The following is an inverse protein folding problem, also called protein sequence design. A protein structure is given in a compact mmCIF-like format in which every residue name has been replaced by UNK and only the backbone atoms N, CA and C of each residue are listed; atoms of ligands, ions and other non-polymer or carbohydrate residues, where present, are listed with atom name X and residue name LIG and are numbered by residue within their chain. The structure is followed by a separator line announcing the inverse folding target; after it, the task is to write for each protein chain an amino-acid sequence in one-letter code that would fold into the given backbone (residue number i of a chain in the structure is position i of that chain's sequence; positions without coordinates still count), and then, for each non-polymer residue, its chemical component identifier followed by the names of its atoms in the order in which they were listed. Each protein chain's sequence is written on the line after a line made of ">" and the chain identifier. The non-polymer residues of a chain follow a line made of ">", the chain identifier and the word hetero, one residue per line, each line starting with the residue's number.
data_IF_586111622446
#
_entry.id   IF_586111622446
#
_cell.length_a   1.000
_cell.length_b   1.000
_cell.length_c   1.000
_cell.angle_alpha   90.00
_cell.angle_beta   90.00
_cell.angle_gamma   90.00
#
_symmetry.space_group_name_H-M   'P 1'
#
loop_
_entity.id
_entity.type
_entity.pdbx_description
1 polymer ?
#
# COMPACT_ATOMS: atom_id res chain seq x y z
N UNK A 1 25.59 -21.67 3.28
CA UNK A 1 24.93 -20.84 3.85
C UNK A 1 26.03 -19.31 4.05
N UNK A 2 25.72 -18.44 3.47
CA UNK A 2 26.16 -17.10 3.58
C UNK A 2 25.80 -16.85 5.31
N UNK A 3 26.77 -16.62 6.06
CA UNK A 3 26.62 -16.23 7.41
C UNK A 3 25.98 -14.26 6.95
N UNK A 4 24.83 -14.31 7.79
CA UNK A 4 24.22 -13.12 7.53
C UNK A 4 25.12 -12.04 8.42
N UNK A 5 25.56 -11.06 7.66
CA UNK A 5 26.54 -9.43 8.27
C UNK A 5 25.32 -9.02 9.19
N UNK A 6 25.85 -8.22 10.20
CA UNK A 6 26.01 -7.33 11.21
C UNK A 6 24.68 -6.37 10.87
N UNK A 7 25.13 -5.86 9.70
CA UNK A 7 24.55 -4.69 9.57
C UNK A 7 22.74 -5.60 8.73
N UNK A 8 22.82 -6.80 8.29
CA UNK A 8 21.69 -7.39 7.64
C UNK A 8 20.82 -7.47 8.97
N UNK A 9 21.26 -7.94 9.72
CA UNK A 9 20.68 -8.15 11.06
C UNK A 9 20.24 -7.12 11.53
N UNK A 10 20.70 -6.06 11.33
CA UNK A 10 20.50 -4.50 12.28
C UNK A 10 19.28 -3.88 11.32
N UNK A 11 19.20 -4.20 10.05
CA UNK A 11 18.79 -3.82 9.19
C UNK A 11 17.01 -4.40 8.82
N UNK A 12 17.30 -5.79 9.13
CA UNK A 12 15.94 -6.35 9.67
C UNK A 12 15.43 -6.42 10.69
N UNK A 13 15.80 -5.90 11.77
CA UNK A 13 15.33 -6.25 12.86
C UNK A 13 14.72 -4.62 12.70
N UNK A 14 15.63 -3.00 11.81
CA UNK A 14 14.95 -1.95 11.81
C UNK A 14 13.23 -2.03 11.13
N UNK A 15 13.68 -2.99 9.61
CA UNK A 15 11.99 -3.21 9.34
C UNK A 15 11.22 -3.75 10.09
N UNK A 16 11.40 -5.25 10.64
CA UNK A 16 10.18 -5.41 11.44
C UNK A 16 9.71 -4.73 12.25
N UNK A 17 10.65 -3.73 12.90
CA UNK A 17 10.18 -3.03 14.27
C UNK A 17 9.18 -2.20 13.73
N UNK A 18 9.65 -1.15 12.61
CA UNK A 18 8.49 -0.56 11.51
C UNK A 18 7.11 -1.03 11.26
N UNK A 19 7.45 -2.09 10.45
CA UNK A 19 6.63 -3.12 10.32
C UNK A 19 5.70 -3.23 11.07
N UNK A 20 5.65 -3.93 12.66
CA UNK A 20 5.10 -4.14 13.34
C UNK A 20 4.56 -2.90 14.17
N UNK A 21 5.10 -1.73 13.96
CA UNK A 21 4.52 -0.68 14.73
C UNK A 21 3.68 -0.17 13.68
N UNK A 22 3.42 -0.59 12.68
CA UNK A 22 2.38 -0.21 11.52
C UNK A 22 1.03 -0.82 11.89
N UNK A 23 1.45 -2.77 12.19
CA UNK A 23 0.74 -3.72 12.01
C UNK A 23 -0.43 -2.99 13.95
N UNK A 24 0.51 -2.52 14.79
CA UNK A 24 0.03 -2.26 15.73
C UNK A 24 -1.42 -1.26 15.69
N UNK A 25 -0.76 -0.33 14.80
CA UNK A 25 -1.84 1.27 14.64
C UNK A 25 -3.03 0.58 13.36
N UNK A 26 -2.48 -0.38 12.59
CA UNK A 26 -3.85 -0.45 11.88
C UNK A 26 -4.56 -1.46 12.68
N UNK A 27 -4.07 -2.31 14.03
CA UNK A 27 -5.05 -3.53 14.46
C UNK A 27 -4.97 -4.36 13.71
N UNK A 28 -3.84 -5.40 12.91
CA UNK A 28 -4.32 -6.37 12.09
C UNK A 28 -3.22 -7.21 12.44
N UNK A 29 -3.96 -8.15 12.60
CA UNK A 29 -3.17 -9.31 12.62
C UNK A 29 -2.86 -10.25 11.52
N UNK A 30 -3.31 -9.54 10.86
CA UNK A 30 -3.32 -10.97 9.31
C UNK A 30 -2.06 -10.48 8.81
N UNK A 31 -1.45 -8.97 8.64
CA UNK A 31 -0.49 -8.24 8.09
C UNK A 31 1.08 -9.64 9.01
N UNK A 32 0.91 -9.93 10.39
CA UNK A 32 1.93 -10.94 10.35
C UNK A 32 2.65 -11.54 9.56
N UNK A 33 1.68 -12.59 8.08
CA UNK A 33 1.86 -13.16 7.44
C UNK A 33 3.15 -12.55 6.74
N UNK A 34 3.39 -11.24 6.36
CA UNK A 34 4.42 -10.55 5.97
C UNK A 34 5.67 -10.95 6.82
N UNK A 35 5.80 -10.86 7.85
CA UNK A 35 7.02 -10.76 9.00
C UNK A 35 7.84 -12.14 8.31
N UNK A 36 7.66 -13.21 7.39
CA UNK A 36 8.62 -14.10 7.27
C UNK A 36 9.44 -13.64 5.67
N UNK A 37 8.58 -12.80 5.23
CA UNK A 37 8.98 -12.24 4.17
C UNK A 37 9.95 -11.59 3.74
N UNK A 38 10.13 -10.59 4.83
CA UNK A 38 10.62 -9.48 5.22
C UNK A 38 11.81 -10.58 6.00
N UNK A 39 11.82 -11.41 6.90
CA UNK A 39 13.14 -11.99 7.32
C UNK A 39 14.27 -12.84 6.21
N UNK A 40 13.02 -13.43 5.09
CA UNK A 40 13.57 -13.86 4.11
C UNK A 40 14.53 -13.14 2.84
N UNK A 41 13.87 -11.79 2.87
CA UNK A 41 14.49 -10.48 2.08
C UNK A 41 15.91 -10.41 2.93
N UNK A 42 16.02 -10.26 3.87
CA UNK A 42 17.29 -9.39 5.01
C UNK A 42 17.93 -10.68 4.89
N UNK A 43 17.53 -12.22 5.71
CA UNK A 43 18.60 -13.19 6.33
C UNK A 43 18.97 -14.23 5.37
N UNK A 44 17.48 -15.23 5.33
CA UNK A 44 17.66 -16.31 4.84
C UNK A 44 17.65 -16.33 3.44
N UNK A 45 17.54 -15.35 2.54
CA UNK A 45 17.22 -15.14 1.04
C UNK A 45 17.32 -16.15 0.11
N UNK A 46 16.12 -17.31 0.62
CA UNK A 46 15.65 -18.29 0.23
C UNK A 46 15.31 -18.27 -0.91
N UNK A 47 14.61 -17.31 -1.56
CA UNK A 47 13.40 -17.02 -2.42
C UNK A 47 14.14 -16.17 -3.07
N UNK A 48 14.56 -16.92 -4.30
CA UNK A 48 14.95 -15.67 -5.37
C UNK A 48 14.31 -14.22 -5.64
N UNK A 49 14.50 -13.33 -4.89
CA UNK A 49 13.67 -12.31 -4.90
C UNK A 49 14.07 -11.40 -6.31
N UNK A 50 15.37 -11.60 -6.82
CA UNK A 50 15.93 -11.31 -7.37
C UNK A 50 17.08 -11.94 -8.52
N UNK A 51 16.23 -12.73 -9.14
CA UNK A 51 17.02 -14.03 -10.19
C UNK A 51 17.06 -13.61 -11.55
N UNK A 52 16.40 -12.43 -11.93
CA UNK A 52 16.70 -11.93 -13.10
C UNK A 52 18.04 -10.92 -12.94
N UNK A 53 18.67 -10.35 -12.18
CA UNK A 53 19.70 -10.01 -12.13
C UNK A 53 20.60 -10.39 -12.30
N UNK A 54 20.60 -12.02 -12.37
CA UNK A 54 21.92 -12.57 -12.75
C UNK A 54 22.07 -13.31 -14.18
N UNK A 55 20.44 -12.97 -14.52
CA UNK A 55 20.58 -13.36 -16.50
C UNK A 55 21.45 -12.67 -16.92
N UNK A 56 22.01 -13.43 -18.04
CA UNK A 56 23.01 -13.24 -18.86
C UNK A 56 22.85 -11.94 -19.94
N UNK A 57 21.41 -12.21 -20.12
CA UNK A 57 20.52 -11.28 -21.72
C UNK A 57 20.42 -10.17 -20.96
N UNK A 58 21.02 -8.63 -21.25
CA UNK A 58 20.91 -6.74 -21.15
C UNK A 58 19.10 -7.31 -21.27
N UNK A 59 18.55 -7.35 -22.00
CA UNK A 59 17.10 -6.77 -22.74
C UNK A 59 16.30 -7.49 -21.39
N UNK A 60 16.65 -8.56 -20.84
CA UNK A 60 15.85 -9.50 -19.72
C UNK A 60 15.80 -8.53 -18.66
N UNK A 61 17.66 -8.22 -18.05
CA UNK A 61 17.73 -7.24 -17.14
C UNK A 61 16.66 -6.05 -16.89
N UNK A 62 17.01 -5.52 -18.62
CA UNK A 62 16.05 -4.50 -18.33
C UNK A 62 14.65 -4.27 -18.42
N UNK A 63 13.89 -4.95 -19.07
CA UNK A 63 12.49 -5.10 -19.09
C UNK A 63 12.28 -5.54 -17.48
N UNK A 64 13.08 -6.46 -16.63
CA UNK A 64 12.67 -7.00 -15.42
C UNK A 64 12.57 -5.62 -14.06
N UNK A 65 13.68 -4.98 -14.57
CA UNK A 65 13.92 -3.71 -13.83
C UNK A 65 13.12 -2.83 -13.99
N UNK A 66 12.35 -2.40 -15.06
CA UNK A 66 10.75 -1.76 -15.32
C UNK A 66 9.48 -2.61 -14.61
N UNK A 67 9.75 -4.10 -14.65
CA UNK A 67 8.77 -4.42 -14.00
C UNK A 67 8.56 -4.31 -12.66
N UNK A 68 9.84 -4.35 -11.81
CA UNK A 68 10.33 -3.79 -10.57
C UNK A 68 9.55 -2.77 -9.78
N UNK A 69 10.57 -1.72 -10.46
CA UNK A 69 10.26 -0.69 -10.28
C UNK A 69 8.69 0.06 -10.26
N UNK A 70 8.05 -0.51 -11.62
CA UNK A 70 6.14 -0.46 -11.71
C UNK A 70 5.40 -1.29 -10.71
N UNK A 71 5.80 -2.56 -10.01
CA UNK A 71 4.70 -3.22 -8.62
C UNK A 71 5.59 -2.11 -7.69
N UNK A 72 7.19 -1.92 -7.13
CA UNK A 72 7.33 -1.06 -6.18
C UNK A 72 5.79 -0.12 -6.23
N UNK A 73 5.93 1.16 -7.22
CA UNK A 73 5.41 2.19 -7.73
C UNK A 73 3.63 2.36 -7.11
N UNK A 74 3.21 0.61 -7.49
CA UNK A 74 1.74 0.22 -7.49
C UNK A 74 1.76 0.34 -5.86
N UNK A 75 2.24 -0.73 -5.13
CA UNK A 75 2.61 -1.04 -3.77
C UNK A 75 2.34 0.20 -3.34
N UNK A 76 3.58 1.11 -3.27
CA UNK A 76 3.97 2.26 -2.83
C UNK A 76 2.65 3.30 -2.94
N UNK A 77 1.92 3.57 -4.21
CA UNK A 77 0.89 4.21 -4.42
C UNK A 77 -0.20 3.76 -3.48
N UNK A 78 -0.41 2.57 -3.71
CA UNK A 78 -1.73 1.73 -3.02
C UNK A 78 -2.02 2.40 -1.19
N UNK A 79 -0.88 1.98 -0.70
CA UNK A 79 -0.94 2.11 0.74
C UNK A 79 -0.62 3.86 1.05
N UNK A 80 -0.38 4.52 0.30
CA UNK A 80 -0.33 5.90 0.28
C UNK A 80 -1.61 6.25 -0.04
N UNK A 81 -2.36 6.10 -0.92
CA UNK A 81 -4.08 6.25 -0.90
C UNK A 81 -4.67 5.62 -0.15
N UNK A 82 -4.30 4.76 0.47
CA UNK A 82 -5.37 4.15 2.17
C UNK A 82 -4.83 4.88 3.02
N UNK A 83 -3.34 5.00 3.48
CA UNK A 83 -3.33 5.72 5.06
C UNK A 83 -2.43 6.82 5.02
N UNK A 84 -2.30 7.72 3.71
CA UNK A 84 -1.43 9.19 3.75
C UNK A 84 -2.79 9.93 3.66
N UNK A 85 -3.03 9.99 2.07
CA UNK A 85 -3.77 11.00 1.44
C UNK A 85 -4.29 10.42 0.16
N UNK A 86 -6.05 10.95 -0.25
CA UNK A 86 -5.90 10.79 -1.64
C UNK A 86 -6.46 12.12 -2.30
N UNK A 87 -6.22 12.39 -3.69
CA UNK A 87 -7.07 13.02 -4.30
C UNK A 87 -8.37 12.84 -5.06
N UNK A 88 -8.99 13.68 -4.72
CA UNK A 88 -10.26 13.80 -5.78
C UNK A 88 -10.69 14.88 -6.75
N UNK A 89 -11.75 14.51 -7.62
CA UNK A 89 -11.92 15.64 -8.23
C UNK A 89 -13.55 15.74 -7.98
N UNK A 90 -13.88 16.96 -7.87
CA UNK A 90 -15.64 17.05 -7.77
C UNK A 90 -16.14 16.76 -9.15
N UNK A 91 -17.13 15.51 -8.92
CA UNK A 91 -17.80 15.30 -10.35
C UNK A 91 -19.07 16.12 -10.37
N UNK A 92 -20.04 16.39 -9.43
CA UNK A 92 -21.12 17.39 -9.56
C UNK A 92 -21.34 18.78 -8.66
N UNK A 93 -22.37 19.42 -9.23
CA UNK A 93 -22.72 20.88 -8.67
C UNK A 93 -23.62 20.26 -7.12
N UNK A 94 -23.17 19.64 -6.73
CA UNK A 94 -23.76 19.29 -5.15
C UNK A 94 -23.70 20.12 -4.08
N UNK A 95 -22.35 20.86 -4.43
CA UNK A 95 -21.45 21.79 -3.20
C UNK A 95 -21.37 22.66 -4.09
N UNK A 96 -21.62 23.13 -4.71
CA UNK A 96 -21.68 24.30 -5.58
C UNK A 96 -21.28 25.75 -5.14
N UNK A 97 -21.71 25.65 -3.72
CA UNK A 97 -21.87 27.33 -2.90
C UNK A 97 -20.07 27.04 -2.11
N UNK A 98 -19.52 25.75 -1.96
CA UNK A 98 -18.62 25.75 -1.10
C UNK A 98 -17.10 25.28 -2.06
N UNK A 99 -17.80 24.43 -3.38
CA UNK A 99 -16.56 23.49 -4.12
C UNK A 99 -17.53 23.60 -5.46
N UNK A 100 -16.37 23.78 -6.44
CA UNK A 100 -16.94 23.84 -8.11
C UNK A 100 -16.80 22.81 -8.50
N UNK A 101 -17.66 22.31 -9.63
CA UNK A 101 -17.18 21.18 -10.45
C UNK A 101 -15.98 21.01 -10.99
N UNK A 102 -15.02 19.95 -11.09
CA UNK A 102 -13.88 19.77 -11.75
C UNK A 102 -12.63 20.44 -10.74
N UNK A 103 -12.84 21.07 -9.21
CA UNK A 103 -11.96 21.21 -8.20
C UNK A 103 -11.47 19.99 -7.77
N UNK A 104 -10.10 19.81 -7.82
CA UNK A 104 -9.74 18.98 -7.03
C UNK A 104 -8.93 18.61 -5.42
N UNK A 105 -9.32 18.15 -4.66
CA UNK A 105 -9.26 18.17 -3.53
C UNK A 105 -8.43 16.88 -3.26
N UNK A 106 -7.48 17.60 -1.83
CA UNK A 106 -6.39 16.88 -1.42
C UNK A 106 -7.06 16.45 -0.28
N UNK A 107 -7.42 15.11 0.19
CA UNK A 107 -7.49 14.64 1.48
C UNK A 107 -6.90 13.93 2.51
N UNK A 108 -6.41 14.96 3.08
CA UNK A 108 -5.36 13.91 4.15
C UNK A 108 -6.53 12.39 5.14
N UNK A 109 -6.40 11.48 4.94
CA UNK A 109 -6.31 10.76 5.47
C UNK A 109 -6.23 9.98 7.33
N UNK A 110 -4.52 10.97 7.46
CA UNK A 110 -4.14 10.54 8.92
C UNK A 110 -5.68 11.30 10.06
N UNK A 111 -5.76 12.61 9.29
CA UNK A 111 -6.46 13.58 10.45
C UNK A 111 -7.21 12.89 11.46
N UNK A 112 -8.39 12.45 10.82
CA UNK A 112 -9.08 11.63 11.42
C UNK A 112 -8.80 9.91 11.31
N UNK A 113 -7.94 9.46 10.93
CA UNK A 113 -7.50 8.17 10.67
C UNK A 113 -8.29 7.76 9.48
N UNK A 114 -7.65 6.71 8.53
CA UNK A 114 -7.68 5.88 7.64
C UNK A 114 -8.89 4.45 7.99
N UNK A 115 -9.09 4.58 6.36
CA UNK A 115 -11.01 3.30 7.06
C UNK A 115 -9.37 2.41 6.33
N UNK A 116 -9.79 1.32 6.94
CA UNK A 116 -9.13 -0.05 6.25
C UNK A 116 -9.90 -0.45 5.16
N UNK A 117 -9.69 -0.76 4.01
CA UNK A 117 -10.00 -1.51 2.89
C UNK A 117 -11.50 -2.60 3.31
N UNK A 118 -12.76 -2.89 3.23
CA UNK A 118 -13.37 -3.83 3.05
C UNK A 118 -13.06 -4.79 2.01
N UNK A 119 -12.44 -4.68 1.10
CA UNK A 119 -11.88 -5.67 0.39
C UNK A 119 -10.75 -5.18 -0.01
N UNK A 120 -9.68 -5.81 0.95
CA UNK A 120 -8.35 -6.18 0.63
C UNK A 120 -7.47 -5.75 -0.44
N UNK A 121 -8.25 -7.34 -1.22
CA UNK A 121 -7.17 -7.30 -2.46
C UNK A 121 -8.24 -6.53 -3.45
N UNK A 122 -7.91 -5.23 -4.06
CA UNK A 122 -8.27 -4.14 -5.35
C UNK A 122 -7.02 -3.96 -5.56
N UNK A 123 -7.15 -3.63 -6.83
CA UNK A 123 -6.29 -3.33 -8.13
C UNK A 123 -6.02 -1.46 -7.52
N UNK A 124 -5.15 -1.13 -7.01
CA UNK A 124 -4.76 0.42 -6.86
C UNK A 124 -5.13 1.32 -8.11
N UNK A 125 -5.32 2.40 -7.59
CA UNK A 125 -5.65 3.25 -9.00
C UNK A 125 -6.69 2.99 -9.69
N UNK A 126 -7.56 1.89 -9.34
CA UNK A 126 -8.76 1.86 -10.09
C UNK A 126 -9.92 1.70 -9.12
N UNK A 127 -10.65 2.53 -9.28
CA UNK A 127 -12.58 2.85 -8.35
C UNK A 127 -13.54 1.50 -8.35
N UNK A 128 -13.50 1.41 -9.06
CA UNK A 128 -14.50 -0.13 -9.15
C UNK A 128 -14.45 -1.11 -10.16
N UNK A 129 -14.34 -0.37 -11.76
CA UNK A 129 -14.34 -0.87 -12.85
C UNK A 129 -12.83 -0.92 -13.24
N UNK A 130 -12.34 -1.87 -13.61
CA UNK A 130 -11.07 -1.58 -14.84
C UNK A 130 -11.27 -0.95 -16.34
N UNK A 131 -10.52 0.14 -16.58
CA UNK A 131 -10.44 0.54 -17.55
C UNK A 131 -10.71 -0.12 -18.95
N UNK A 132 -10.01 -1.31 -19.26
CA UNK A 132 -9.86 -1.55 -20.53
C UNK A 132 -10.86 -3.23 -20.19
N UNK A 133 -11.31 -3.79 -19.19
CA UNK A 133 -11.71 -4.89 -18.92
C UNK A 133 -13.13 -4.33 -18.38
N UNK A 134 -13.96 -3.80 -18.04
CA UNK A 134 -14.92 -3.15 -17.61
C UNK A 134 -15.45 -4.21 -16.49
N UNK A 135 -14.39 -4.98 -16.66
CA UNK A 135 -14.82 -5.69 -15.01
C UNK A 135 -14.79 -5.31 -13.46
N UNK A 136 -14.64 -6.03 -12.26
CA UNK A 136 -14.77 -5.37 -11.29
C UNK A 136 -13.27 -5.51 -11.02
N UNK A 137 -12.63 -4.19 -10.40
CA UNK A 137 -10.73 -3.86 -9.46
C UNK A 137 -10.94 -4.24 -8.34
N UNK A 138 -11.82 -5.15 -8.06
CA UNK A 138 -11.54 -6.04 -6.77
C UNK A 138 -12.55 -7.31 -6.51
N UNK A 139 -11.62 -8.04 -5.76
CA UNK A 139 -11.96 -9.33 -5.10
C UNK A 139 -12.76 -9.29 -4.33
N UNK A 140 -13.96 -9.56 -3.96
CA UNK A 140 -14.95 -9.49 -2.68
C UNK A 140 -15.01 -10.48 -2.05
N UNK A 141 -13.99 -11.45 -2.12
CA UNK A 141 -13.58 -12.24 -0.92
C UNK A 141 -12.21 -12.13 -0.86
N UNK A 142 -12.09 -11.87 0.70
CA UNK A 142 -12.68 -11.76 1.90
C UNK A 142 -12.65 -10.54 2.06
N UNK A 143 -14.00 -10.24 2.62
CA UNK A 143 -14.89 -9.16 3.23
C UNK A 143 -14.84 -8.93 4.68
N UNK A 144 -13.95 -7.37 5.08
CA UNK A 144 -13.88 -7.12 6.02
C UNK A 144 -14.88 -6.59 6.95
N UNK A 145 -14.99 -6.64 8.09
CA UNK A 145 -16.21 -5.55 9.15
C UNK A 145 -15.51 -3.71 8.77
N UNK A 146 -16.26 -3.09 8.35
CA UNK A 146 -15.87 -2.04 8.73
C UNK A 146 -15.00 -1.43 9.67
N UNK A 147 -13.74 -1.02 10.01
CA UNK A 147 -13.03 -0.32 10.73
C UNK A 147 -11.96 0.51 10.49
N UNK A 148 -12.09 1.79 11.19
CA UNK A 148 -10.92 2.75 11.01
C UNK A 148 -9.81 2.57 11.52
N UNK A 149 -8.81 3.16 11.58
CA UNK A 149 -7.26 3.11 12.49
C UNK A 149 -7.70 4.59 13.01
N UNK A 150 -7.27 4.90 14.53
CA UNK A 150 -7.07 6.18 15.02
C UNK A 150 -6.49 7.03 14.48
N UNK A 151 -7.00 8.20 14.55
CA UNK A 151 -6.28 8.91 13.73
C UNK A 151 -5.56 10.53 14.71
N UNK A 152 -4.91 11.31 14.29
CA UNK A 152 -4.32 12.27 15.31
C UNK A 152 -5.31 13.11 15.51
N UNK A 153 -5.98 13.92 14.62
CA UNK A 153 -7.23 14.59 15.43
C UNK A 153 -8.55 13.95 15.53
N UNK A 154 -9.93 14.22 16.87
CA UNK A 154 -10.91 14.01 16.84
C UNK A 154 -11.96 15.19 16.11
N UNK A 155 -13.06 14.62 15.00
CA UNK A 155 -13.87 15.52 14.94
C UNK A 155 -14.35 16.54 15.80
N UNK A 156 -14.76 17.63 15.66
CA UNK A 156 -15.67 18.94 16.67
C UNK A 156 -16.25 19.92 15.91
N UNK A 157 -17.12 20.11 16.67
CA UNK A 157 -18.27 21.10 16.55
C UNK A 157 -17.52 22.01 15.67
N UNK A 158 -17.77 22.97 14.17
CA UNK A 158 -17.41 24.09 13.45
C UNK A 158 -15.87 23.51 12.83
N UNK A 159 -15.52 22.26 13.01
CA UNK A 159 -14.48 21.48 12.02
C UNK A 159 -14.38 21.87 10.81
#
# INVERSE_FOLDING_TARGET
>A
MRQATRAQWIKCAIAILLYLVFLLWVRSWWGLIVVPFIFDIYITKKIPWSFWKKSKNPAVRSVMSWVDAIVFALVAVYFVNIYIFQNYQIPSSSLEKSLLVGDFLYVSKMSYGPRVPNTPLSMPLAQHTLPVFNTKSYIEWPQWKYKRVPGFGKVKLND
#
